data_IF_506813550049
#
_entry.id   IF_506813550049
#
_cell.length_a   1.000
_cell.length_b   1.000
_cell.length_c   1.000
_cell.angle_alpha   90.00
_cell.angle_beta   90.00
_cell.angle_gamma   90.00
#
_symmetry.space_group_name_H-M   'P 1'
#
loop_
_entity.id
_entity.type
_entity.pdbx_description
1 polymer ?
#
# COMPACT_ATOMS: atom_id res chain seq x y z
N UNK A 1 -11.91 4.55 2.84
CA UNK A 1 -11.73 6.21 2.24
C UNK A 1 -10.53 6.65 3.12
N UNK A 2 -8.86 6.79 2.30
CA UNK A 2 -7.96 7.19 3.22
C UNK A 2 -7.37 8.52 2.15
N UNK A 3 -6.84 9.40 2.98
CA UNK A 3 -6.08 10.37 2.24
C UNK A 3 -4.54 10.51 2.97
N UNK A 4 -3.93 10.80 1.89
CA UNK A 4 -2.32 10.82 1.54
C UNK A 4 -1.94 12.39 1.18
N UNK A 5 -0.98 12.60 1.89
CA UNK A 5 -0.67 14.21 1.50
C UNK A 5 1.26 14.13 1.07
N UNK A 6 1.32 14.48 -0.49
CA UNK A 6 2.28 15.21 -0.75
C UNK A 6 2.99 16.37 -0.68
N UNK A 7 3.80 16.21 1.08
CA UNK A 7 4.01 17.62 1.35
C UNK A 7 5.27 18.60 -0.17
N UNK A 8 6.01 17.72 -0.46
CA UNK A 8 6.61 18.35 -1.61
C UNK A 8 6.04 19.56 -2.78
N UNK A 9 4.83 18.37 -3.46
CA UNK A 9 3.92 18.68 -4.09
C UNK A 9 2.85 19.99 -3.58
N UNK A 10 2.56 19.78 -2.89
CA UNK A 10 1.46 20.13 -2.33
C UNK A 10 0.10 18.99 -2.98
N UNK A 11 0.32 18.51 -2.70
CA UNK A 11 -0.90 17.44 -3.25
C UNK A 11 -1.51 16.76 -2.34
N UNK A 12 -2.80 16.78 -2.25
CA UNK A 12 -3.61 15.32 -1.86
C UNK A 12 -4.06 13.88 -2.55
N UNK A 13 -4.07 13.03 -2.45
CA UNK A 13 -4.15 11.85 -3.07
C UNK A 13 -5.09 11.14 -1.82
N UNK A 14 -6.49 11.04 -2.72
CA UNK A 14 -7.54 10.47 -1.82
C UNK A 14 -8.56 9.25 -2.19
N UNK A 15 -8.32 8.10 -1.34
CA UNK A 15 -9.09 7.50 -1.70
C UNK A 15 -10.55 6.97 -1.77
N UNK A 16 -11.21 7.34 -2.65
CA UNK A 16 -13.04 7.22 -2.55
C UNK A 16 -13.74 5.92 -3.36
N UNK A 17 -14.61 6.15 -2.42
CA UNK A 17 -15.42 4.96 -2.96
C UNK A 17 -16.84 5.33 -4.05
N UNK A 18 -16.91 4.85 -5.24
CA UNK A 18 -17.57 5.48 -6.43
C UNK A 18 -18.34 4.31 -6.78
N UNK A 19 -19.74 3.41 -6.36
CA UNK A 19 -20.21 2.05 -6.44
C UNK A 19 -19.30 1.47 -5.84
N UNK A 20 -19.36 -0.08 -6.78
CA UNK A 20 -18.28 -0.96 -6.36
C UNK A 20 -17.23 -1.03 -6.46
N UNK A 21 -16.82 0.09 -7.20
CA UNK A 21 -15.26 0.30 -7.61
C UNK A 21 -14.69 1.63 -6.31
N UNK A 22 -13.09 1.46 -6.04
CA UNK A 22 -12.34 2.44 -5.74
C UNK A 22 -11.48 3.14 -6.87
N UNK A 23 -11.50 4.57 -5.83
CA UNK A 23 -11.04 5.13 -7.29
C UNK A 23 -9.77 6.48 -6.15
N UNK A 24 -8.57 6.27 -7.04
CA UNK A 24 -7.02 7.53 -6.36
C UNK A 24 -7.60 8.54 -7.19
N UNK A 25 -8.07 9.46 -6.31
CA UNK A 25 -7.85 11.03 -6.95
C UNK A 25 -6.94 12.16 -5.98
N UNK A 26 -6.30 12.42 -7.49
CA UNK A 26 -4.86 13.18 -7.06
C UNK A 26 -5.41 14.62 -7.25
N UNK A 27 -5.40 15.63 -6.29
CA UNK A 27 -5.43 16.82 -6.40
C UNK A 27 -4.35 17.93 -6.27
N UNK A 28 -3.72 18.81 -7.07
CA UNK A 28 -3.19 19.91 -6.79
C UNK A 28 -3.40 21.28 -6.16
N UNK A 29 -2.90 21.52 -4.64
CA UNK A 29 -3.60 22.49 -3.78
C UNK A 29 -3.32 23.66 -4.35
N UNK A 30 -2.64 23.74 -4.99
CA UNK A 30 -1.62 24.99 -5.41
C UNK A 30 -2.89 25.79 -6.40
N UNK A 31 -2.78 24.80 -7.54
CA UNK A 31 -3.29 24.78 -8.52
C UNK A 31 -4.92 24.69 -8.66
N UNK A 32 -5.52 24.25 -7.02
CA UNK A 32 -6.92 23.65 -6.77
C UNK A 32 -7.51 22.85 -8.00
N UNK A 33 -6.98 22.09 -8.80
CA UNK A 33 -7.25 21.36 -9.68
C UNK A 33 -6.92 19.53 -9.73
N UNK A 34 -7.93 18.96 -10.11
CA UNK A 34 -7.59 17.26 -10.39
C UNK A 34 -6.84 17.29 -11.29
N UNK A 35 -5.52 16.65 -10.58
CA UNK A 35 -4.12 16.01 -11.39
C UNK A 35 -4.30 14.53 -11.89
N UNK A 36 -4.89 13.99 -11.38
CA UNK A 36 -5.12 12.50 -11.72
C UNK A 36 -6.50 11.96 -11.16
N UNK A 37 -7.03 10.97 -11.91
CA UNK A 37 -8.15 9.85 -11.57
C UNK A 37 -7.76 8.59 -12.39
N UNK A 38 -7.67 7.60 -10.84
CA UNK A 38 -7.01 5.68 -11.88
C UNK A 38 -8.22 5.38 -10.49
N UNK A 39 -9.04 4.46 -11.80
CA UNK A 39 -10.32 3.61 -11.09
C UNK A 39 -8.99 2.50 -11.48
N UNK A 40 -9.23 1.56 -10.21
CA UNK A 40 -8.72 0.16 -9.57
C UNK A 40 -9.90 -0.42 -9.03
N UNK A 41 -10.14 -1.43 -9.43
CA UNK A 41 -11.24 -2.70 -8.62
C UNK A 41 -10.50 -3.13 -7.56
N UNK A 42 -8.85 -2.92 -7.77
CA UNK A 42 -8.03 -4.00 -6.67
C UNK A 42 -7.17 -2.45 -6.13
N UNK A 43 -8.00 -1.54 -5.65
CA UNK A 43 -6.68 -0.63 -5.08
C UNK A 43 -6.19 -2.02 -3.59
N UNK A 44 -5.07 -1.35 -3.62
CA UNK A 44 -4.56 -1.88 -2.57
C UNK A 44 -5.17 -2.23 -0.95
N UNK A 45 -5.40 -3.16 -0.11
CA UNK A 45 -5.97 -2.83 1.15
C UNK A 45 -5.33 -2.16 1.94
N UNK A 46 -4.13 -2.00 1.63
CA UNK A 46 -3.41 -0.88 2.68
C UNK A 46 -3.01 -0.35 1.41
N UNK A 47 -2.31 1.11 1.21
CA UNK A 47 -1.90 2.20 0.40
C UNK A 47 -0.87 2.99 1.87
N UNK A 48 0.40 3.24 1.11
CA UNK A 48 1.10 3.86 2.07
C UNK A 48 1.94 5.00 0.38
N UNK A 49 1.82 6.18 0.86
CA UNK A 49 2.17 7.25 0.27
C UNK A 49 4.08 7.29 0.81
N UNK A 50 4.99 7.43 -0.22
CA UNK A 50 6.24 7.56 -0.42
C UNK A 50 6.41 9.28 -1.29
N UNK A 51 6.59 9.80 -0.22
CA UNK A 51 6.97 11.53 -1.43
C UNK A 51 8.88 11.15 -1.63
N UNK A 52 9.45 9.87 -1.50
CA UNK A 52 10.91 10.13 -2.17
C UNK A 52 10.82 9.59 -4.06
N UNK A 53 9.77 8.26 -3.40
CA UNK A 53 9.40 7.69 -5.28
C UNK A 53 8.52 8.32 -5.72
N UNK A 54 7.50 9.30 -5.02
CA UNK A 54 6.03 9.52 -5.19
C UNK A 54 4.69 8.99 -5.78
N UNK A 55 5.20 7.73 -5.37
CA UNK A 55 4.32 6.41 -5.23
C UNK A 55 3.48 5.90 -4.55
N UNK A 56 3.02 5.17 -4.32
CA UNK A 56 2.09 3.90 -3.28
C UNK A 56 2.47 2.69 -3.08
N UNK A 57 2.57 2.26 -2.04
CA UNK A 57 3.08 1.28 -1.70
C UNK A 57 2.17 0.26 -1.54
N UNK A 58 1.83 -1.12 -1.35
CA UNK A 58 0.44 -1.84 -1.22
C UNK A 58 0.73 -3.39 -1.25
N UNK A 59 -0.71 -4.15 -0.48
CA UNK A 59 -0.54 -5.37 -0.67
C UNK A 59 -1.73 -5.45 -1.50
N UNK A 60 -1.61 -6.28 -2.82
CA UNK A 60 -2.88 -5.74 -3.87
C UNK A 60 -3.43 -7.19 -3.14
N UNK A 61 -5.02 -7.46 -3.40
CA UNK A 61 -5.11 -9.06 -2.86
C UNK A 61 -5.76 -9.68 -4.37
N UNK A 62 -5.75 -11.01 -4.36
CA UNK A 62 -6.35 -11.41 -5.78
C UNK A 62 -7.54 -11.81 -5.86
N UNK A 63 -8.46 -11.75 -6.89
CA UNK A 63 -9.81 -11.51 -7.02
C UNK A 63 -10.20 -13.04 -7.32
N UNK A 64 -11.01 -13.45 -6.18
CA UNK A 64 -11.47 -14.67 -6.22
C UNK A 64 -10.42 -16.15 -5.82
N UNK A 65 -9.71 -15.73 -5.24
CA UNK A 65 -8.80 -16.91 -4.52
C UNK A 65 -8.02 -15.98 -3.46
N UNK A 66 -7.48 -16.83 -2.24
CA UNK A 66 -6.87 -15.83 -1.19
C UNK A 66 -5.47 -15.96 -1.17
N UNK A 67 -4.92 -14.29 -1.40
CA UNK A 67 -3.59 -14.18 -1.71
C UNK A 67 -3.19 -12.60 -1.47
N UNK A 68 -2.16 -12.59 -1.86
CA UNK A 68 -1.69 -11.15 -1.87
C UNK A 68 -0.18 -10.86 -2.48
N UNK A 69 0.30 -9.52 -3.15
CA UNK A 69 1.56 -9.30 -3.54
C UNK A 69 1.71 -7.83 -2.70
N UNK A 70 2.89 -7.56 -2.92
CA UNK A 70 3.13 -6.22 -2.81
C UNK A 70 3.40 -5.28 -4.08
N UNK A 71 2.76 -4.48 -4.27
CA UNK A 71 2.93 -3.41 -6.07
C UNK A 71 3.61 -2.60 -5.33
N UNK A 72 3.81 -1.58 -6.42
CA UNK A 72 4.02 -0.21 -6.27
C UNK A 72 3.05 0.24 -7.67
N UNK A 73 2.01 1.68 -7.24
CA UNK A 73 1.35 2.53 -7.57
C UNK A 73 1.78 3.55 -8.20
N UNK A 74 1.79 3.66 -9.37
CA UNK A 74 2.52 5.71 -9.84
C UNK A 74 0.46 6.14 -9.40
N UNK A 75 0.50 7.55 -9.14
CA UNK A 75 -0.82 7.77 -8.33
C UNK A 75 -1.18 8.89 -10.11
N UNK A 76 0.04 9.04 -10.46
CA UNK A 76 -0.21 10.05 -11.62
C UNK A 76 -0.92 9.38 -13.39
N UNK A 77 -0.72 8.35 -13.17
CA UNK A 77 -0.88 7.25 -14.61
C UNK A 77 -1.53 6.14 -13.92
N UNK A 78 -1.47 5.75 -13.07
CA UNK A 78 -2.16 4.65 -12.20
C UNK A 78 -0.86 3.30 -13.01
N UNK A 79 0.18 3.56 -13.82
CA UNK A 79 0.78 2.38 -13.64
C UNK A 79 0.90 1.67 -12.41
N UNK A 80 1.27 0.29 -12.43
CA UNK A 80 1.22 -0.70 -11.46
C UNK A 80 2.77 -1.68 -11.63
N UNK A 81 3.92 -1.68 -10.79
CA UNK A 81 4.89 -2.89 -10.59
C UNK A 81 4.56 -3.95 -9.30
N UNK A 82 4.75 -4.89 -10.06
CA UNK A 82 4.61 -5.62 -9.12
C UNK A 82 6.19 -6.36 -8.20
N UNK A 83 6.21 -6.10 -7.13
CA UNK A 83 7.66 -5.98 -6.29
C UNK A 83 8.00 -7.33 -5.72
N UNK A 84 7.04 -8.11 -5.78
CA UNK A 84 7.10 -9.26 -4.22
C UNK A 84 6.36 -10.76 -5.47
N UNK A 85 7.25 -11.99 -5.07
CA UNK A 85 6.30 -13.08 -5.26
C UNK A 85 5.16 -13.24 -4.74
N UNK A 86 4.07 -13.92 -5.06
CA UNK A 86 2.66 -14.05 -4.49
C UNK A 86 2.42 -14.44 -3.11
N UNK A 87 2.19 -14.19 -1.91
CA UNK A 87 1.84 -14.93 -0.82
C UNK A 87 0.36 -15.36 -0.90
N UNK A 88 0.47 -16.55 -1.42
CA UNK A 88 -0.37 -17.62 -1.46
C UNK A 88 -1.20 -17.50 -0.26
N UNK A 89 -2.85 -18.17 0.18
CA UNK A 89 -3.40 -18.70 1.11
C UNK A 89 -3.35 -17.17 2.34
N UNK A 90 -2.37 -16.24 1.92
CA UNK A 90 -2.67 -15.41 2.79
C UNK A 90 -3.65 -14.29 2.29
N UNK A 91 -4.19 -13.39 3.23
CA UNK A 91 -5.31 -11.63 2.97
C UNK A 91 -3.95 -11.02 3.84
N UNK A 92 -4.34 -9.65 3.57
CA UNK A 92 -3.38 -8.23 3.85
C UNK A 92 -4.28 -8.45 5.36
N UNK A 93 -4.13 -7.85 6.70
CA UNK A 93 -4.70 -7.08 7.10
C UNK A 93 -4.54 -5.61 7.80
N UNK A 94 -2.71 -5.60 7.82
CA UNK A 94 -2.59 -4.08 8.90
C UNK A 94 -1.31 -3.77 8.06
N UNK A 95 -0.57 -2.63 7.92
CA UNK A 95 0.57 -2.36 7.20
C UNK A 95 0.99 -0.87 7.66
N UNK A 96 2.14 -0.43 7.31
CA UNK A 96 2.84 1.28 7.53
C UNK A 96 3.89 0.98 6.54
N UNK A 97 4.28 1.87 6.15
CA UNK A 97 5.44 2.76 5.79
C UNK A 97 6.70 3.51 6.44
N UNK A 98 7.83 3.00 6.68
CA UNK A 98 8.72 4.17 7.06
C UNK A 98 9.17 4.80 5.97
N UNK A 99 9.08 6.28 5.87
CA UNK A 99 9.42 7.30 4.78
C UNK A 99 10.53 6.61 3.35
N UNK A 100 9.64 5.70 3.06
CA UNK A 100 9.94 5.18 1.34
C UNK A 100 11.15 4.36 1.71
N UNK A 101 11.12 3.91 2.78
CA UNK A 101 12.64 3.06 3.03
C UNK A 101 11.66 1.84 3.55
N UNK A 102 10.95 1.03 3.92
CA UNK A 102 10.53 -0.11 4.59
C UNK A 102 8.90 0.09 4.10
N UNK A 103 8.48 -1.40 3.87
CA UNK A 103 7.36 -1.27 3.88
C UNK A 103 6.95 -2.52 5.08
N UNK A 104 6.12 -2.55 6.08
CA UNK A 104 5.95 -3.74 6.86
C UNK A 104 4.19 -4.00 6.48
N UNK A 105 3.95 -5.52 7.20
CA UNK A 105 2.40 -5.42 6.70
C UNK A 105 2.32 -6.88 7.62
N UNK A 106 1.07 -6.84 8.09
CA UNK A 106 0.56 -8.41 8.76
C UNK A 106 -0.01 -8.72 7.66
N UNK A 107 0.26 -10.03 7.41
CA UNK A 107 -0.85 -10.78 6.79
C UNK A 107 -1.26 -12.09 7.30
N UNK A 108 -2.22 -12.60 7.34
CA UNK A 108 -3.18 -13.58 8.38
C UNK A 108 -3.50 -14.80 6.89
N UNK A 109 -3.49 -15.98 7.13
CA UNK A 109 -4.18 -17.17 7.22
C UNK A 109 -5.92 -17.47 7.94
N UNK A 110 -5.97 -18.91 7.83
CA UNK A 110 -6.64 -19.06 8.77
C UNK A 110 -6.07 -19.21 10.22
N UNK A 111 -5.21 -19.55 10.16
CA UNK A 111 -4.28 -20.27 11.38
C UNK A 111 -3.52 -19.80 12.05
N UNK A 112 -2.83 -18.72 11.53
CA UNK A 112 -1.27 -18.08 11.69
C UNK A 112 -1.69 -16.46 10.92
N UNK A 113 -0.59 -15.97 12.03
CA UNK A 113 0.02 -14.12 11.41
C UNK A 113 0.92 -14.52 10.95
N UNK A 114 1.65 -13.56 10.06
CA UNK A 114 3.35 -13.14 9.67
C UNK A 114 3.52 -11.80 9.56
N UNK A 115 4.39 -11.40 10.02
CA UNK A 115 4.39 -10.05 10.05
C UNK A 115 6.15 -9.91 8.37
N UNK A 116 5.50 -9.08 7.49
CA UNK A 116 6.75 -9.03 6.35
C UNK A 116 6.98 -8.02 6.52
N UNK A 117 8.32 -7.30 6.04
CA UNK A 117 8.86 -6.28 5.77
C UNK A 117 9.69 -6.55 4.23
N UNK A 118 9.45 -5.34 3.59
CA UNK A 118 9.97 -5.59 2.82
C UNK A 118 11.13 -3.87 2.69
N UNK A 119 11.84 -4.26 2.01
CA UNK A 119 13.27 -2.91 1.57
C UNK A 119 12.81 -2.54 0.24
N UNK A 120 12.01 -1.33 0.17
CA UNK A 120 11.60 -0.42 -0.61
C UNK A 120 12.51 0.32 -1.43
N UNK A 121 13.98 0.37 -1.24
CA UNK A 121 15.28 1.10 -1.58
C UNK A 121 15.58 -0.38 -2.49
N UNK A 122 15.26 -1.65 -1.97
CA UNK A 122 15.96 -2.62 -2.97
C UNK A 122 15.00 -3.40 -3.49
N UNK A 123 13.78 -2.52 -4.71
CA UNK A 123 12.88 -3.03 -5.30
C UNK A 123 11.49 -3.59 -4.39
N UNK A 124 11.84 -3.82 -3.03
CA UNK A 124 10.35 -4.42 -2.38
C UNK A 124 11.33 -6.18 -2.24
N UNK A 125 12.67 -6.23 -2.21
CA UNK A 125 13.16 -7.38 -1.63
C UNK A 125 12.50 -7.39 -0.08
N UNK A 126 11.86 -8.45 0.40
CA UNK A 126 11.52 -9.30 1.61
C UNK A 126 13.08 -9.22 2.57
N UNK A 127 13.21 -8.69 3.57
CA UNK A 127 13.88 -8.97 4.31
C UNK A 127 13.47 -9.17 6.22
N UNK A 128 12.13 -9.30 6.16
CA UNK A 128 11.75 -9.82 7.50
C UNK A 128 10.53 -11.09 6.96
N UNK A 129 10.21 -12.43 7.11
CA UNK A 129 9.03 -12.81 7.53
C UNK A 129 9.28 -13.31 8.83
N UNK A 130 8.64 -13.21 9.43
CA UNK A 130 8.58 -13.47 11.08
C UNK A 130 6.32 -13.84 11.28
N UNK A 131 6.69 -14.69 12.17
CA UNK A 131 5.29 -15.31 12.84
C UNK A 131 4.86 -14.24 14.04
N UNK A 132 3.77 -13.79 13.94
CA UNK A 132 3.10 -12.67 14.96
C UNK A 132 2.92 -13.24 16.17
N UNK A 133 4.13 -13.21 17.17
CA UNK A 133 3.33 -13.96 18.65
C UNK A 133 2.40 -14.52 19.18
N UNK A 134 1.69 -12.95 18.87
CA UNK A 134 -0.08 -12.65 18.98
C UNK A 134 -0.77 -12.36 18.18
N UNK A 135 -2.07 -12.07 17.98
CA UNK A 135 -2.59 -11.58 17.12
C UNK A 135 -2.80 -10.00 16.75
N UNK A 136 -1.74 -9.47 16.55
CA UNK A 136 -1.73 -8.16 16.01
C UNK A 136 -2.74 -7.38 14.91
N UNK A 137 -3.23 -6.45 15.52
CA UNK A 137 -4.71 -5.50 14.37
C UNK A 137 -4.15 -3.88 14.03
N UNK A 138 -2.98 -3.76 14.72
CA UNK A 138 -2.51 -2.39 13.67
C UNK A 138 -0.87 -2.92 13.62
N UNK A 139 -0.26 -1.63 13.04
CA UNK A 139 1.41 -1.63 13.36
C UNK A 139 1.13 0.28 13.00
N UNK A 140 2.29 0.78 13.93
CA UNK A 140 3.10 1.86 13.43
C UNK A 140 4.36 1.90 13.70
N UNK A 141 5.12 2.88 12.58
CA UNK A 141 6.64 2.83 13.33
C UNK A 141 6.75 4.00 13.88
N UNK A 142 7.58 3.58 15.44
CA UNK A 142 7.95 4.24 16.22
C UNK A 142 9.77 5.20 15.96
N UNK A 143 9.55 6.67 15.32
CA UNK A 143 11.34 6.82 14.99
C UNK A 143 11.67 7.14 16.55
N UNK A 144 13.06 6.57 16.49
CA UNK A 144 13.84 6.50 17.64
C UNK A 144 14.55 7.77 17.30
#
# INVERSE_FOLDING_TARGET
MAIFYNATNHQYFVTVVSGDNETLVGIDLIKQKIISRISNSDLPSFLCYDNKTDAFYGMQRFTGKRGCRLIRLNPYNGTLDILSDDFNDYEPSAGNCYEGYYFTMIILNSETQQILTFDLNNNGKLISNKPGDEYLSSLAFIPI
#
